data_IF_284047892555
#
_entry.id   IF_284047892555
#
_cell.length_a   1.000
_cell.length_b   1.000
_cell.length_c   1.000
_cell.angle_alpha   90.00
_cell.angle_beta   90.00
_cell.angle_gamma   90.00
#
_symmetry.space_group_name_H-M   'P 1'
#
loop_
_entity.id
_entity.type
_entity.pdbx_description
1 polymer ?
#
# COMPACT_ATOMS: atom_id res chain seq x y z
N UNK A 1 6.67 13.43 -0.48
CA UNK A 1 8.15 12.82 0.32
C UNK A 1 7.25 11.16 -0.47
N UNK A 2 8.20 10.86 -1.75
CA UNK A 2 8.02 9.51 -2.77
C UNK A 2 7.81 8.26 -1.96
N UNK A 3 6.80 7.11 -1.39
CA UNK A 3 6.84 6.12 -1.30
C UNK A 3 6.95 5.33 -2.04
N UNK A 4 8.04 4.52 -1.75
CA UNK A 4 8.90 3.25 -2.81
C UNK A 4 8.64 2.63 -2.24
N UNK A 5 7.16 1.26 -3.16
CA UNK A 5 6.99 0.42 -2.64
C UNK A 5 7.96 -0.77 -3.56
N UNK A 6 8.18 -1.72 -2.89
CA UNK A 6 8.64 -3.24 -3.66
C UNK A 6 7.28 -3.96 -4.50
N UNK A 7 7.93 -5.10 -4.91
CA UNK A 7 7.19 -5.95 -5.57
C UNK A 7 6.34 -6.68 -5.00
N UNK A 8 6.58 -6.83 -3.65
CA UNK A 8 6.83 -7.76 -2.59
C UNK A 8 5.01 -6.87 -1.06
N UNK A 9 5.66 -5.42 -0.98
CA UNK A 9 4.71 -4.56 -0.59
C UNK A 9 3.22 -4.16 -1.75
N UNK A 10 3.25 -3.95 -3.01
CA UNK A 10 2.26 -3.93 -3.56
C UNK A 10 1.16 -4.57 -3.13
N UNK A 11 1.98 -6.22 -3.80
CA UNK A 11 0.85 -7.60 -3.42
C UNK A 11 0.04 -7.62 -2.21
N UNK A 12 1.06 -6.81 -1.40
CA UNK A 12 0.54 -6.87 0.15
C UNK A 12 -0.74 -6.32 0.00
N UNK A 13 -0.46 -4.88 0.06
CA UNK A 13 -1.42 -4.11 0.07
C UNK A 13 -2.69 -4.11 -1.22
N UNK A 14 -2.51 -5.09 -1.89
CA UNK A 14 -3.55 -5.73 -3.18
C UNK A 14 -4.05 -6.53 -2.23
N UNK A 15 -4.05 -7.46 -1.49
CA UNK A 15 -4.21 -8.24 -0.88
C UNK A 15 -5.12 -7.75 0.32
N UNK A 16 -5.13 -6.98 0.89
CA UNK A 16 -4.81 -6.21 2.45
C UNK A 16 -6.01 -4.92 1.79
N UNK A 17 -6.60 -4.18 0.54
CA UNK A 17 -7.09 -3.24 -0.08
C UNK A 17 -8.44 -4.57 -0.37
N UNK A 18 -8.27 -6.02 -1.03
CA UNK A 18 -9.28 -6.73 -1.59
C UNK A 18 -10.02 -7.40 0.15
N UNK A 19 -9.63 -7.38 1.09
CA UNK A 19 -9.77 -7.85 2.70
C UNK A 19 -10.88 -6.89 3.05
N UNK A 20 -10.29 -5.05 3.35
CA UNK A 20 -10.97 -4.46 3.81
C UNK A 20 -12.24 -4.01 2.36
N UNK A 21 -12.07 -4.00 1.53
CA UNK A 21 -13.33 -3.72 0.69
C UNK A 21 -13.87 -5.07 0.55
N UNK A 22 -13.96 -6.70 1.38
CA UNK A 22 -14.74 -7.68 0.98
C UNK A 22 -15.03 -8.45 0.02
N UNK A 23 -13.71 -8.01 -1.01
CA UNK A 23 -13.61 -8.70 -2.46
C UNK A 23 -12.92 -10.05 -2.88
N UNK A 24 -12.79 -10.47 -3.39
CA UNK A 24 -12.42 -11.86 -4.05
C UNK A 24 -10.67 -11.24 -4.28
N UNK A 25 -9.79 -12.06 -4.43
CA UNK A 25 -8.57 -11.67 -4.50
C UNK A 25 -7.92 -10.96 -5.77
N UNK A 26 -7.24 -9.81 -6.04
CA UNK A 26 -7.34 -9.53 -7.61
C UNK A 26 -6.09 -10.87 -8.35
N UNK A 27 -6.79 -10.93 -9.87
CA UNK A 27 -6.04 -11.78 -10.65
C UNK A 27 -4.50 -11.74 -10.71
N UNK A 28 -3.84 -12.37 -11.10
CA UNK A 28 -2.43 -12.10 -11.28
C UNK A 28 -2.37 -10.87 -12.54
N UNK A 29 -3.12 -10.86 -13.84
CA UNK A 29 -2.98 -10.17 -14.55
C UNK A 29 -3.36 -8.46 -14.03
N UNK A 30 -3.93 -8.98 -12.80
CA UNK A 30 -4.34 -6.94 -12.43
C UNK A 30 -3.22 -7.11 -11.53
N UNK A 31 -2.83 -7.73 -10.75
CA UNK A 31 -1.32 -7.56 -9.68
C UNK A 31 -0.53 -6.67 -11.04
N UNK A 32 0.10 -8.09 -11.70
CA UNK A 32 1.06 -7.53 -13.12
C UNK A 32 0.83 -5.90 -13.75
N UNK A 33 -0.54 -5.75 -13.81
CA UNK A 33 -0.56 -4.09 -14.22
C UNK A 33 -0.36 -3.18 -13.36
N UNK A 34 -0.53 -3.39 -12.10
CA UNK A 34 -0.61 -2.65 -11.07
C UNK A 34 0.97 -2.52 -10.60
N UNK A 35 1.53 -3.44 -10.83
CA UNK A 35 3.04 -3.57 -10.67
C UNK A 35 4.11 -2.31 -11.89
N UNK A 36 3.71 -2.62 -12.83
CA UNK A 36 3.75 -2.00 -14.08
C UNK A 36 3.45 -0.03 -13.92
N UNK A 37 2.43 -0.10 -13.74
CA UNK A 37 2.17 1.18 -13.38
C UNK A 37 2.83 1.78 -12.08
N UNK A 38 3.27 1.15 -11.09
CA UNK A 38 4.39 1.55 -10.33
C UNK A 38 5.87 1.68 -10.73
N UNK A 39 6.22 0.80 -11.27
CA UNK A 39 7.12 0.93 -12.50
C UNK A 39 7.77 2.36 -13.00
N UNK A 40 6.58 1.95 -14.38
CA UNK A 40 6.50 3.58 -14.87
C UNK A 40 6.11 4.71 -14.61
N UNK A 41 5.61 4.81 -13.52
CA UNK A 41 5.12 6.09 -13.36
C UNK A 41 3.74 6.53 -13.52
N UNK A 42 3.09 5.43 -14.30
CA UNK A 42 1.62 5.23 -14.90
C UNK A 42 0.59 5.85 -14.47
N UNK A 43 -0.56 5.79 -14.57
CA UNK A 43 -1.92 6.40 -13.62
C UNK A 43 -2.52 4.57 -13.72
N UNK A 44 -3.21 4.60 -12.66
CA UNK A 44 -3.46 3.41 -12.19
C UNK A 44 -4.30 3.56 -11.03
N UNK A 45 -5.87 3.55 -11.07
CA UNK A 45 -6.49 3.33 -10.14
C UNK A 45 -6.03 2.52 -8.57
N UNK A 46 -5.64 1.42 -8.84
CA UNK A 46 -5.36 0.42 -7.35
C UNK A 46 -3.80 1.09 -6.81
N UNK A 47 -3.02 1.66 -7.99
CA UNK A 47 -1.78 2.24 -7.51
C UNK A 47 -2.37 3.74 -6.24
N UNK A 48 -3.20 4.10 -6.89
CA UNK A 48 -3.63 5.37 -6.15
C UNK A 48 -4.30 4.94 -4.76
N UNK A 49 -4.77 4.05 -4.77
CA UNK A 49 -5.40 3.25 -3.20
C UNK A 49 -4.56 2.48 -2.34
N UNK A 50 -3.44 1.99 -3.10
CA UNK A 50 -2.03 1.51 -2.60
C UNK A 50 -1.30 2.41 -1.92
N UNK A 51 -1.15 4.03 -2.68
CA UNK A 51 -0.69 4.81 -1.69
C UNK A 51 -0.83 5.23 -1.03
N UNK A 52 -2.21 5.40 -0.60
CA UNK A 52 -3.23 5.85 0.08
C UNK A 52 -2.89 5.25 1.27
N UNK A 53 -3.10 3.41 1.27
CA UNK A 53 -3.05 2.27 2.24
C UNK A 53 -1.39 2.61 2.67
N UNK A 54 -0.36 2.76 1.90
CA UNK A 54 0.71 3.01 2.47
C UNK A 54 1.23 4.05 3.00
N UNK A 55 0.84 5.51 2.75
CA UNK A 55 0.74 6.47 3.85
C UNK A 55 0.22 6.58 4.75
N UNK A 56 -1.45 5.92 5.08
CA UNK A 56 -1.88 5.87 6.03
C UNK A 56 -1.01 5.14 7.04
N UNK A 57 -0.21 3.76 6.55
CA UNK A 57 0.01 2.52 7.30
C UNK A 57 0.97 3.30 8.22
N UNK A 58 2.10 4.15 7.75
CA UNK A 58 3.16 4.43 7.65
C UNK A 58 2.99 5.88 8.96
N UNK A 59 1.79 6.33 8.60
CA UNK A 59 1.35 7.25 9.93
C UNK A 59 0.86 7.12 10.89
N UNK A 60 0.32 5.75 10.87
CA UNK A 60 0.07 5.22 12.17
C UNK A 60 1.20 4.50 13.30
N UNK A 61 2.35 3.97 12.21
CA UNK A 61 3.49 3.59 12.82
C UNK A 61 4.25 4.78 13.68
N UNK A 62 4.41 5.95 13.16
CA UNK A 62 4.74 7.40 13.49
C UNK A 62 4.50 7.34 14.87
N UNK A 63 2.68 7.30 14.58
CA UNK A 63 2.10 7.86 15.70
C UNK A 63 2.17 6.82 17.17
N UNK A 64 2.54 5.42 17.03
CA UNK A 64 2.73 5.01 17.71
C UNK A 64 4.12 4.74 18.45
N UNK A 65 5.10 5.05 17.58
CA UNK A 65 6.57 5.64 18.14
C UNK A 65 6.83 6.61 19.13
N UNK A 66 6.00 8.08 18.66
CA UNK A 66 5.66 8.95 19.51
C UNK A 66 5.00 8.70 20.69
N UNK A 67 4.07 7.88 20.78
CA UNK A 67 3.08 7.52 22.40
C UNK A 67 4.08 6.52 23.08
N UNK A 68 5.11 6.07 22.58
CA UNK A 68 6.08 5.22 23.22
C UNK A 68 7.30 5.79 23.79
N UNK A 69 7.39 6.98 23.27
CA UNK A 69 8.77 8.23 24.24
C UNK A 69 8.24 8.91 25.73
N UNK A 70 7.08 9.00 25.69
CA UNK A 70 6.43 9.52 26.60
C UNK A 70 6.30 8.64 28.15
N UNK A 71 6.57 7.43 28.70
CA UNK A 71 6.73 7.37 29.65
C UNK A 71 7.68 7.07 30.06
N UNK A 72 8.80 7.79 30.39
CA UNK A 72 10.26 7.54 31.25
C UNK A 72 10.57 8.46 32.40
#
# INVERSE_FOLDING_TARGET
MNIVLTNSDIRFYLMWLANIKRRPHYEIIVVRQVIKAFRHNAEHQLKTEIMHLADMSRRACEKNLLSSVGEG
#
